data_IF_277524698753
#
_entry.id   IF_277524698753
#
_cell.length_a   1.000
_cell.length_b   1.000
_cell.length_c   1.000
_cell.angle_alpha   90.00
_cell.angle_beta   90.00
_cell.angle_gamma   90.00
#
_symmetry.space_group_name_H-M   'P 1'
#
loop_
_entity.id
_entity.type
_entity.pdbx_description
1 polymer ?
#
# COMPACT_ATOMS: atom_id res chain seq x y z
N UNK A 1 14.79 3.36 8.24
CA UNK A 1 13.20 3.06 9.18
C UNK A 1 12.54 3.85 9.84
N UNK A 2 11.65 4.27 9.93
CA UNK A 2 11.19 5.12 10.93
C UNK A 2 11.23 4.82 12.05
N UNK A 3 11.14 5.24 13.03
CA UNK A 3 10.81 5.10 14.43
C UNK A 3 9.49 4.64 14.68
N UNK A 4 9.39 3.62 14.92
CA UNK A 4 8.31 2.97 15.57
C UNK A 4 8.15 2.96 17.57
N UNK A 5 9.28 3.00 18.01
CA UNK A 5 9.11 3.20 19.17
C UNK A 5 8.63 4.55 19.79
N UNK A 6 8.27 5.60 19.04
CA UNK A 6 7.44 7.10 19.76
C UNK A 6 6.37 6.91 20.53
N UNK A 7 5.60 7.46 21.21
CA UNK A 7 4.84 7.37 22.50
C UNK A 7 3.52 7.51 21.71
N UNK A 8 3.53 8.54 20.42
CA UNK A 8 2.19 8.48 19.73
C UNK A 8 2.74 8.09 18.42
N UNK A 9 2.28 7.47 17.79
CA UNK A 9 2.29 7.28 15.98
C UNK A 9 1.51 8.41 15.60
N UNK A 10 2.40 9.13 14.71
CA UNK A 10 2.00 10.22 13.50
C UNK A 10 0.78 9.92 12.54
N UNK A 11 0.32 10.36 11.97
CA UNK A 11 -0.55 10.45 11.01
C UNK A 11 -0.03 9.60 9.78
N UNK A 12 1.22 9.73 9.49
CA UNK A 12 2.05 9.25 8.13
C UNK A 12 2.24 8.13 8.74
N UNK A 13 2.90 7.70 9.97
CA UNK A 13 3.27 6.55 10.09
C UNK A 13 1.57 5.31 10.08
N UNK A 14 0.60 5.33 10.82
CA UNK A 14 -1.12 5.50 10.66
C UNK A 14 -1.42 4.94 9.54
N UNK A 15 -0.93 5.91 8.39
CA UNK A 15 -1.78 5.85 7.03
C UNK A 15 -0.42 4.66 6.14
N UNK A 16 0.79 4.54 6.67
CA UNK A 16 1.88 3.70 6.12
C UNK A 16 1.44 2.50 6.39
N UNK A 17 1.38 2.31 7.67
CA UNK A 17 0.99 0.97 8.29
C UNK A 17 -0.45 0.58 7.82
N UNK A 18 -1.21 0.94 7.77
CA UNK A 18 -3.03 0.65 7.39
C UNK A 18 -2.72 0.37 5.08
N UNK A 19 -2.07 0.89 4.91
CA UNK A 19 -1.72 0.66 3.30
C UNK A 19 -0.68 -0.97 3.45
N UNK A 20 0.43 -1.07 3.93
CA UNK A 20 0.90 -2.11 4.17
C UNK A 20 0.09 -3.36 3.88
N UNK A 21 -0.40 -3.66 5.39
CA UNK A 21 -2.11 -4.69 5.11
C UNK A 21 -2.64 -4.21 3.77
N UNK A 22 -3.13 -3.57 3.81
CA UNK A 22 -4.63 -3.41 2.62
C UNK A 22 -3.47 -3.74 1.09
N UNK A 23 -2.54 -3.46 1.29
CA UNK A 23 -2.26 -4.08 0.03
C UNK A 23 -1.64 -5.25 -0.23
N UNK A 24 -1.50 -6.48 0.74
CA UNK A 24 -1.79 -7.35 0.84
C UNK A 24 -3.22 -7.88 0.35
N UNK A 25 -3.77 -7.65 1.08
CA UNK A 25 -5.31 -7.73 0.42
C UNK A 25 -5.56 -7.89 -1.20
N UNK A 26 -5.57 -6.15 -1.56
CA UNK A 26 -5.76 -6.49 -3.06
C UNK A 26 -4.75 -7.44 -3.60
N UNK A 27 -3.50 -7.23 -3.44
CA UNK A 27 -2.56 -8.60 -3.84
C UNK A 27 -3.07 -9.87 -4.08
N UNK A 28 -3.85 -10.27 -2.75
CA UNK A 28 -4.51 -11.45 -2.84
C UNK A 28 -5.61 -11.72 -3.92
N UNK A 29 -6.92 -10.71 -3.88
CA UNK A 29 -7.51 -10.61 -5.12
C UNK A 29 -7.06 -10.50 -6.00
N UNK A 30 -5.78 -9.66 -6.44
CA UNK A 30 -5.71 -9.95 -7.96
C UNK A 30 -4.63 -11.26 -8.47
N UNK A 31 -3.97 -11.54 -7.51
CA UNK A 31 -2.95 -12.73 -7.86
C UNK A 31 -4.18 -13.92 -7.95
N UNK A 32 -5.49 -14.13 -7.50
CA UNK A 32 -6.58 -14.81 -7.91
C UNK A 32 -6.90 -14.42 -9.47
N UNK A 33 -6.81 -13.45 -10.26
CA UNK A 33 -7.27 -13.06 -11.13
C UNK A 33 -6.08 -12.27 -12.13
N UNK A 34 -5.27 -13.10 -12.53
CA UNK A 34 -4.72 -12.83 -13.95
C UNK A 34 -5.41 -11.50 -14.86
N UNK A 35 -4.90 -10.54 -14.94
CA UNK A 35 -5.57 -9.15 -15.42
C UNK A 35 -4.57 -9.09 -17.02
N UNK A 36 -5.10 -9.05 -17.78
CA UNK A 36 -4.64 -8.70 -19.02
C UNK A 36 -4.87 -6.86 -19.32
N UNK A 37 -4.15 -6.53 -20.66
CA UNK A 37 -4.00 -5.11 -21.05
C UNK A 37 -4.98 -4.78 -20.77
N UNK A 38 -6.29 -4.84 -21.60
CA UNK A 38 -7.63 -4.82 -21.69
C UNK A 38 -8.40 -4.47 -20.25
N UNK A 39 -8.09 -4.96 -18.67
CA UNK A 39 -8.40 -5.06 -17.65
C UNK A 39 -7.61 -4.08 -16.99
N UNK A 40 -6.40 -4.01 -17.17
CA UNK A 40 -5.52 -2.88 -16.53
C UNK A 40 -5.84 -1.28 -16.92
N UNK A 41 -5.94 -1.73 -18.44
CA UNK A 41 -6.54 0.10 -18.42
C UNK A 41 -7.78 0.54 -18.55
N UNK A 42 -8.68 -0.50 -18.55
CA UNK A 42 -10.11 -0.73 -18.29
C UNK A 42 -10.47 0.02 -16.37
N UNK A 43 -9.27 -0.55 -15.53
CA UNK A 43 -9.78 0.00 -14.07
C UNK A 43 -8.99 1.14 -14.19
N UNK A 44 -7.68 1.90 -14.84
CA UNK A 44 -7.72 3.01 -14.70
C UNK A 44 -8.24 3.94 -15.41
N UNK A 45 -9.18 4.22 -16.58
CA UNK A 45 -10.03 4.53 -17.14
C UNK A 45 -11.51 5.01 -16.02
N UNK A 46 -12.03 3.28 -15.86
CA UNK A 46 -13.34 3.37 -14.91
C UNK A 46 -12.69 4.26 -13.75
N UNK A 47 -11.85 3.50 -13.58
CA UNK A 47 -11.45 4.79 -11.46
C UNK A 47 -11.54 5.99 -11.77
N UNK A 48 -11.11 6.49 -12.93
CA UNK A 48 -11.03 7.82 -13.28
C UNK A 48 -12.02 8.59 -13.44
N UNK A 49 -12.70 8.03 -14.91
CA UNK A 49 -14.06 8.53 -15.34
C UNK A 49 -15.09 8.53 -14.40
N UNK A 50 -15.02 7.63 -13.27
CA UNK A 50 -16.06 7.36 -12.01
C UNK A 50 -15.69 8.65 -11.27
N UNK A 51 -14.24 9.00 -10.80
CA UNK A 51 -13.83 10.06 -9.40
C UNK A 51 -13.84 11.48 -9.84
N UNK A 52 -13.26 11.27 -10.95
CA UNK A 52 -12.85 13.06 -11.61
C UNK A 52 -14.31 13.84 -11.37
N UNK A 53 -15.00 13.68 -12.35
CA UNK A 53 -16.57 14.33 -12.40
C UNK A 53 -17.35 14.66 -11.25
N UNK A 54 -16.81 13.42 -10.38
CA UNK A 54 -17.63 13.89 -9.00
C UNK A 54 -16.84 14.92 -8.40
N UNK A 55 -16.27 15.93 -8.72
CA UNK A 55 -14.74 15.92 -8.07
C UNK A 55 -14.09 15.89 -7.12
N UNK A 56 -13.96 14.39 -6.67
CA UNK A 56 -12.89 14.03 -5.96
C UNK A 56 -11.18 13.86 -6.40
N UNK A 57 -10.79 14.79 -5.23
CA UNK A 57 -9.24 15.01 -5.59
C UNK A 57 -8.46 14.08 -5.84
N UNK A 58 -7.47 13.75 -6.57
CA UNK A 58 -6.08 13.28 -6.64
C UNK A 58 -5.27 13.64 -6.68
N UNK A 59 -4.25 13.23 -5.79
CA UNK A 59 -2.70 14.11 -5.44
C UNK A 59 -1.92 13.44 -7.13
N UNK A 60 -1.30 14.71 -7.24
CA UNK A 60 -0.41 14.03 -9.09
C UNK A 60 0.10 12.97 -9.02
N UNK A 61 1.36 12.51 -7.34
CA UNK A 61 1.30 11.00 -7.21
C UNK A 61 0.47 10.21 -7.70
N UNK A 62 -0.90 9.92 -7.34
CA UNK A 62 -1.64 8.89 -7.55
C UNK A 62 -2.51 9.02 -8.55
N UNK A 63 -2.30 10.55 -9.24
CA UNK A 63 -2.29 10.09 -11.14
C UNK A 63 -1.63 9.61 -11.81
N UNK A 64 0.32 9.80 -11.63
CA UNK A 64 1.14 9.19 -11.71
C UNK A 64 0.54 8.01 -11.51
N UNK A 65 0.51 7.23 -10.42
CA UNK A 65 0.42 6.20 -10.40
C UNK A 65 -0.79 5.20 -11.23
N UNK A 66 -2.01 6.00 -10.86
CA UNK A 66 -2.98 4.90 -11.97
C UNK A 66 -2.58 5.06 -13.52
N UNK A 67 -1.65 6.09 -14.08
CA UNK A 67 -1.70 6.42 -15.39
C UNK A 67 -0.54 4.95 -15.62
N UNK A 68 0.44 4.87 -14.62
CA UNK A 68 1.24 3.84 -14.80
C UNK A 68 1.50 2.21 -14.39
N UNK A 69 -0.30 2.03 -14.05
CA UNK A 69 -1.04 0.97 -13.80
C UNK A 69 -1.18 0.74 -15.01
N UNK A 70 -2.14 1.45 -15.81
CA UNK A 70 -2.87 0.60 -16.70
C UNK A 70 -2.32 0.87 -18.24
N UNK A 71 -0.48 1.71 -18.12
CA UNK A 71 0.33 1.59 -19.09
C UNK A 71 0.85 0.67 -18.82
N UNK A 72 1.11 -0.40 -17.94
CA UNK A 72 2.19 -1.25 -17.70
C UNK A 72 1.84 -2.71 -18.99
N UNK A 73 1.09 -1.99 -20.08
CA UNK A 73 1.10 -2.85 -21.70
C UNK A 73 1.00 -1.58 -22.74
N UNK A 74 1.09 -0.68 -22.62
CA UNK A 74 1.03 0.24 -23.49
C UNK A 74 -0.58 1.21 -23.52
N UNK A 75 -1.18 1.99 -23.16
CA UNK A 75 -2.23 2.65 -23.64
C UNK A 75 -2.94 2.53 -25.16
N UNK A 76 -3.93 1.73 -25.46
CA UNK A 76 -4.51 2.31 -26.61
C UNK A 76 -4.58 3.29 -26.74
N UNK A 77 -4.88 3.95 -28.07
CA UNK A 77 -4.84 5.59 -28.06
C UNK A 77 -6.50 5.79 -28.03
N UNK A 78 -7.44 5.29 -28.56
CA UNK A 78 -8.89 5.05 -27.87
C UNK A 78 -9.10 5.32 -26.56
N UNK A 79 -7.91 5.15 -25.40
CA UNK A 79 -8.19 4.88 -23.92
C UNK A 79 -7.49 6.35 -23.25
N UNK A 80 -5.73 6.34 -24.16
CA UNK A 80 -4.87 7.17 -23.56
C UNK A 80 -5.29 8.52 -23.88
N UNK A 81 -6.21 9.21 -25.14
CA UNK A 81 -6.62 10.16 -25.38
C UNK A 81 -7.30 10.67 -24.47
N UNK A 82 -8.49 10.15 -24.64
CA UNK A 82 -9.65 10.29 -23.22
C UNK A 82 -9.21 10.40 -22.05
N UNK A 83 -8.34 9.45 -21.50
CA UNK A 83 -7.79 9.89 -19.90
C UNK A 83 -7.17 10.62 -19.78
N UNK A 84 -6.08 11.20 -21.12
CA UNK A 84 -5.40 12.42 -20.47
C UNK A 84 -6.40 13.64 -20.58
N UNK A 85 -7.81 14.01 -21.78
CA UNK A 85 -8.72 15.25 -21.45
C UNK A 85 -9.13 14.90 -19.91
N UNK A 86 -9.27 13.92 -19.67
CA UNK A 86 -10.06 13.99 -18.62
C UNK A 86 -8.80 14.26 -17.13
N UNK A 87 -7.86 14.31 -17.26
CA UNK A 87 -6.66 14.57 -15.98
C UNK A 87 -6.75 16.11 -16.26
N UNK A 88 -6.76 16.53 -17.75
CA UNK A 88 -6.39 17.82 -17.54
C UNK A 88 -7.73 19.04 -17.45
N UNK A 89 -8.59 18.49 -17.56
CA UNK A 89 -10.21 19.21 -17.20
C UNK A 89 -10.55 19.05 -15.80
N UNK A 90 -9.75 18.15 -14.94
CA UNK A 90 -10.32 17.94 -13.44
C UNK A 90 -8.90 18.19 -12.39
N UNK A 91 -8.09 18.08 -13.19
CA UNK A 91 -6.52 18.05 -12.10
C UNK A 91 -5.72 19.29 -12.46
N UNK A 92 -5.64 19.80 -14.11
CA UNK A 92 -4.54 20.70 -14.50
C UNK A 92 -4.22 21.79 -13.52
N UNK A 93 -5.64 22.53 -12.76
CA UNK A 93 -4.83 23.67 -11.99
C UNK A 93 -4.63 23.06 -10.44
N UNK A 94 -4.84 22.20 -10.26
CA UNK A 94 -4.09 21.62 -9.03
C UNK A 94 -3.18 21.71 -8.44
N UNK A 95 -2.67 21.73 -7.36
CA UNK A 95 -1.23 22.00 -6.87
C UNK A 95 -0.37 20.66 -6.59
N UNK A 96 1.03 20.89 -7.75
CA UNK A 96 1.85 19.86 -8.06
C UNK A 96 1.17 19.17 -9.01
N UNK A 97 0.36 19.70 -9.99
CA UNK A 97 0.37 18.97 -11.73
C UNK A 97 0.74 20.16 -12.00
N UNK A 98 2.25 20.17 -12.38
CA UNK A 98 3.19 21.22 -13.12
C UNK A 98 2.97 21.04 -14.16
N UNK A 99 4.06 22.37 -15.27
CA UNK A 99 3.56 21.59 -17.02
C UNK A 99 4.64 20.43 -17.21
N UNK A 100 5.32 20.18 -15.93
CA UNK A 100 6.60 19.03 -16.37
C UNK A 100 5.48 17.63 -16.87
N UNK A 101 4.94 17.95 -15.61
CA UNK A 101 4.00 16.59 -15.03
C UNK A 101 3.15 16.13 -16.22
N UNK A 102 2.42 17.42 -15.72
CA UNK A 102 1.28 17.47 -17.37
C UNK A 102 1.91 16.70 -19.05
N UNK A 103 3.52 17.43 -19.41
CA UNK A 103 3.72 17.19 -20.16
C UNK A 103 4.25 15.56 -20.45
N UNK A 104 4.49 15.07 -19.42
CA UNK A 104 5.15 13.71 -19.48
C UNK A 104 4.36 12.78 -19.01
N UNK A 105 2.92 13.21 -19.16
CA UNK A 105 1.58 12.53 -19.08
C UNK A 105 0.69 12.17 -20.17
N UNK A 106 1.23 13.62 -21.18
CA UNK A 106 0.92 13.64 -22.76
C UNK A 106 1.84 13.07 -23.57
N UNK A 107 3.10 12.70 -23.65
CA UNK A 107 4.09 11.99 -24.04
C UNK A 107 3.24 10.68 -23.99
N UNK A 108 2.96 10.07 -22.37
CA UNK A 108 2.82 8.59 -21.84
C UNK A 108 1.40 8.34 -22.34
N UNK A 109 0.50 9.00 -22.73
CA UNK A 109 -1.08 8.52 -23.30
C UNK A 109 -1.52 9.00 -24.01
N UNK A 110 -0.67 10.33 -24.90
CA UNK A 110 -1.53 10.98 -25.97
C UNK A 110 -0.25 10.68 -27.23
N UNK A 111 1.28 10.75 -26.99
CA UNK A 111 2.42 11.24 -28.25
C UNK A 111 2.89 9.29 -28.88
N UNK A 112 2.67 8.12 -27.04
CA UNK A 112 3.84 7.49 -27.48
C UNK A 112 2.97 6.54 -28.35
N UNK A 113 0.96 6.72 -28.28
CA UNK A 113 0.49 5.16 -28.49
C UNK A 113 0.18 5.62 -29.89
N UNK A 114 0.22 7.18 -30.50
CA UNK A 114 0.60 7.64 -32.07
C UNK A 114 1.66 7.53 -32.95
N UNK A 115 3.02 7.13 -32.35
CA UNK A 115 4.45 7.33 -33.23
C UNK A 115 4.28 5.88 -33.96
N UNK A 116 4.61 5.76 -34.84
CA UNK A 116 5.29 4.98 -35.88
C UNK A 116 6.23 4.27 -35.05
N UNK A 117 5.90 2.19 -35.47
CA UNK A 117 6.78 1.18 -34.81
C UNK A 117 7.79 1.41 -33.91
N UNK A 118 7.90 2.21 -32.91
CA UNK A 118 8.77 2.88 -32.01
C UNK A 118 9.45 1.36 -30.98
N UNK A 119 10.43 0.93 -30.77
CA UNK A 119 11.13 0.23 -30.06
C UNK A 119 10.56 -0.31 -28.49
N UNK A 120 10.15 -1.02 -28.41
CA UNK A 120 9.92 -1.70 -26.58
C UNK A 120 10.56 -0.85 -25.61
N UNK A 121 11.77 -0.62 -25.79
CA UNK A 121 12.83 0.12 -25.45
C UNK A 121 12.30 1.33 -24.85
N UNK A 122 11.92 2.33 -26.14
CA UNK A 122 11.50 3.21 -25.24
C UNK A 122 9.89 3.36 -24.46
N UNK A 123 8.97 2.66 -24.74
CA UNK A 123 8.04 2.28 -23.54
C UNK A 123 8.49 2.07 -22.18
N UNK A 124 9.07 1.17 -22.16
CA UNK A 124 9.80 1.22 -20.49
C UNK A 124 10.93 1.85 -20.40
N UNK A 125 11.02 3.31 -21.18
CA UNK A 125 11.86 3.98 -20.58
C UNK A 125 10.91 5.48 -20.42
N UNK A 126 9.97 5.19 -21.20
CA UNK A 126 9.05 6.75 -20.59
C UNK A 126 8.24 6.58 -19.84
N UNK A 127 7.32 5.22 -19.01
CA UNK A 127 6.80 4.44 -18.60
C UNK A 127 8.34 4.66 -16.60
N UNK A 128 9.41 4.64 -17.02
CA UNK A 128 10.24 4.44 -16.12
C UNK A 128 10.62 5.73 -15.79
N UNK A 129 10.59 6.72 -16.62
CA UNK A 129 10.69 8.45 -16.26
C UNK A 129 9.59 9.36 -15.62
N UNK A 130 8.10 8.60 -15.93
CA UNK A 130 7.25 8.82 -15.23
C UNK A 130 7.50 8.55 -13.70
N UNK A 131 7.74 7.35 -13.42
CA UNK A 131 8.00 6.90 -12.19
C UNK A 131 8.79 7.35 -11.13
N UNK A 132 10.09 7.99 -12.51
CA UNK A 132 10.82 8.93 -11.38
C UNK A 132 10.71 10.45 -11.15
N UNK A 133 9.15 10.77 -11.31
CA UNK A 133 8.96 11.88 -10.53
C UNK A 133 8.34 11.87 -9.20
N UNK A 134 9.24 13.04 -8.37
CA UNK A 134 8.57 12.70 -6.67
C UNK A 134 7.88 13.43 -6.51
N UNK A 135 6.94 13.27 -5.91
CA UNK A 135 5.80 14.80 -5.54
C UNK A 135 6.60 14.55 -4.06
N UNK A 136 6.28 16.61 -3.50
CA UNK A 136 6.94 16.42 -1.89
C UNK A 136 5.52 15.66 -0.92
N UNK A 137 5.75 15.02 -0.07
CA UNK A 137 5.19 14.02 0.90
C UNK A 137 3.79 14.76 1.33
N UNK A 138 3.04 14.27 0.46
CA UNK A 138 1.36 14.36 1.35
C UNK A 138 0.87 13.21 1.59
N UNK A 139 1.11 12.41 2.11
CA UNK A 139 0.63 11.08 2.65
C UNK A 139 -1.20 11.23 3.09
N UNK A 140 -2.12 11.69 2.27
CA UNK A 140 -3.19 11.49 2.42
C UNK A 140 -4.21 10.73 1.56
N UNK A 141 -4.46 9.21 1.77
CA UNK A 141 -5.19 8.51 1.14
C UNK A 141 -6.29 8.27 1.35
N UNK A 142 -7.52 9.45 0.58
CA UNK A 142 -8.76 9.49 1.30
C UNK A 142 -9.60 8.50 0.79
N UNK A 143 -9.14 7.19 -0.50
CA UNK A 143 -9.12 5.77 -0.24
C UNK A 143 -9.44 5.26 1.06
N UNK A 144 -8.17 5.35 2.07
CA UNK A 144 -8.68 4.46 3.13
C UNK A 144 -9.13 5.73 4.30
N UNK A 145 -9.70 6.84 4.00
CA UNK A 145 -10.56 7.28 5.09
C UNK A 145 -11.82 6.43 6.01
N UNK A 146 -12.01 5.39 4.68
CA UNK A 146 -13.64 4.24 5.40
C UNK A 146 -12.85 3.40 6.03
N UNK A 147 -11.91 3.03 6.06
CA UNK A 147 -11.07 2.24 6.77
C UNK A 147 -10.87 2.81 7.92
N UNK A 148 -11.74 2.10 9.28
CA UNK A 148 -11.35 2.14 10.82
C UNK A 148 -10.19 1.84 11.24
N UNK A 149 -9.04 2.39 11.94
CA UNK A 149 -8.23 1.79 12.66
C UNK A 149 -7.97 1.84 14.48
N UNK A 150 -7.72 1.22 15.06
CA UNK A 150 -7.46 0.56 16.37
C UNK A 150 -5.84 0.67 16.99
N UNK A 151 -5.58 1.39 17.71
CA UNK A 151 -3.90 1.85 18.18
C UNK A 151 -4.22 0.80 19.32
N UNK A 152 -3.35 0.45 19.76
CA UNK A 152 -3.10 -0.24 21.43
C UNK A 152 -1.81 -0.70 21.52
N UNK A 153 -1.68 -0.46 22.59
CA UNK A 153 -0.52 -0.93 23.29
C UNK A 153 -1.18 -1.98 25.17
N UNK A 154 -2.31 -2.28 25.06
CA UNK A 154 -2.36 -2.79 26.02
C UNK A 154 -2.71 -3.95 25.90
N UNK A 155 -2.12 -4.97 26.50
CA UNK A 155 -1.83 -6.51 25.93
C UNK A 155 -3.17 -7.31 26.53
N UNK A 156 -4.24 -6.42 27.20
CA UNK A 156 -5.61 -7.41 27.77
C UNK A 156 -6.46 -7.05 26.64
N UNK A 157 -6.27 -5.49 25.76
CA UNK A 157 -7.32 -4.89 24.60
C UNK A 157 -6.62 -5.86 23.82
N UNK A 158 -5.12 -6.23 23.17
CA UNK A 158 -4.93 -7.17 22.67
C UNK A 158 -5.22 -8.65 22.31
N UNK A 159 -5.22 -9.10 23.28
CA UNK A 159 -5.78 -10.52 23.66
C UNK A 159 -7.60 -10.58 23.68
N UNK A 160 -8.17 -9.44 23.94
CA UNK A 160 -9.65 -9.39 23.94
C UNK A 160 -10.14 -9.21 22.22
N UNK A 161 -8.98 -8.21 21.67
CA UNK A 161 -9.14 -8.36 19.77
C UNK A 161 -9.40 -9.68 19.14
N UNK A 162 -8.14 -9.92 19.67
CA UNK A 162 -7.65 -11.37 19.15
C UNK A 162 -8.92 -12.31 19.31
N UNK A 163 -9.29 -12.97 20.94
CA UNK A 163 -10.50 -13.76 20.76
C UNK A 163 -11.51 -13.48 20.73
N UNK A 164 -11.94 -12.42 19.97
CA UNK A 164 -13.63 -12.06 19.48
C UNK A 164 -13.56 -11.28 18.19
N UNK A 165 -13.27 -9.98 17.35
CA UNK A 165 -12.96 -9.75 16.33
C UNK A 165 -12.50 -11.10 15.38
N UNK A 166 -10.81 -11.45 15.67
CA UNK A 166 -10.15 -11.58 14.54
C UNK A 166 -10.23 -13.56 14.46
N UNK A 167 -11.37 -13.73 15.79
CA UNK A 167 -11.31 -15.26 16.06
C UNK A 167 -12.64 -15.77 15.10
N UNK A 168 -13.59 -14.62 14.82
CA UNK A 168 -14.50 -14.74 14.63
C UNK A 168 -14.57 -15.95 13.09
N UNK A 169 -16.03 -16.64 12.98
CA UNK A 169 -16.01 -16.98 11.50
C UNK A 169 -15.98 -16.47 10.48
N UNK A 170 -14.66 -16.37 9.76
CA UNK A 170 -14.96 -15.96 8.34
C UNK A 170 -14.46 -16.21 7.15
N UNK A 171 -15.01 -16.02 5.90
CA UNK A 171 -14.22 -16.58 4.87
C UNK A 171 -12.77 -16.00 4.26
N UNK A 172 -12.84 -14.67 5.10
CA UNK A 172 -11.68 -13.84 4.91
C UNK A 172 -10.22 -14.02 5.96
N UNK A 173 -9.07 -14.26 5.15
CA UNK A 173 -7.99 -13.91 5.96
C UNK A 173 -7.37 -13.37 6.70
N UNK A 174 -6.47 -12.92 7.72
CA UNK A 174 -5.99 -11.78 7.84
C UNK A 174 -4.75 -11.51 7.29
N UNK A 175 -4.50 -10.05 7.01
CA UNK A 175 -3.79 -9.39 6.20
C UNK A 175 -2.63 -8.99 7.65
N UNK A 176 -1.62 -9.07 7.97
CA UNK A 176 -0.54 -8.82 8.46
C UNK A 176 1.16 -8.07 8.09
N UNK A 177 1.18 -7.77 9.10
CA UNK A 177 2.49 -6.87 8.36
C UNK A 177 3.36 -6.95 9.95
N UNK A 178 4.64 -6.85 10.34
CA UNK A 178 5.47 -6.49 11.19
C UNK A 178 6.51 -5.34 10.63
N UNK A 179 6.72 -4.32 11.79
CA UNK A 179 7.78 -3.21 12.05
C UNK A 179 8.35 -3.63 13.34
N UNK A 180 10.12 -3.47 12.52
CA UNK A 180 11.51 -4.04 13.54
C UNK A 180 12.25 -2.41 14.00
N UNK A 181 12.44 -2.46 15.08
CA UNK A 181 13.79 -1.92 15.42
C UNK A 181 15.26 -2.48 15.48
N UNK A 182 16.36 -1.44 14.99
CA UNK A 182 17.38 -2.31 14.83
C UNK A 182 17.76 -2.38 16.34
N UNK A 183 17.81 -1.96 17.11
CA UNK A 183 18.24 -2.45 18.47
C UNK A 183 16.92 -2.84 19.41
N UNK A 184 17.77 -4.17 19.96
CA UNK A 184 16.56 -4.67 20.81
C UNK A 184 15.78 -4.10 21.98
N UNK A 185 15.06 -4.28 22.05
CA UNK A 185 13.54 -3.76 22.77
C UNK A 185 13.97 -4.39 24.41
N UNK A 186 13.44 -3.74 25.28
CA UNK A 186 13.19 -3.68 26.62
C UNK A 186 12.55 -6.15 26.96
N UNK A 187 11.87 -6.02 25.95
CA UNK A 187 11.10 -7.47 25.94
C UNK A 187 12.08 -8.29 24.83
N UNK A 188 13.23 -7.91 24.74
CA UNK A 188 14.33 -8.75 24.00
C UNK A 188 13.99 -8.88 22.58
N UNK A 189 12.90 -8.48 22.25
CA UNK A 189 12.72 -8.83 20.64
C UNK A 189 13.37 -7.73 20.24
N UNK A 190 12.95 -7.39 18.92
CA UNK A 190 12.81 -6.42 17.91
C UNK A 190 11.57 -5.53 17.04
N UNK A 191 10.24 -6.23 17.95
CA UNK A 191 9.29 -6.65 17.10
C UNK A 191 8.51 -5.26 18.11
N UNK A 192 8.47 -3.72 17.12
CA UNK A 192 7.94 -3.10 17.83
C UNK A 192 6.60 -2.44 17.63
N UNK A 193 5.72 -3.00 16.57
CA UNK A 193 4.62 -3.21 15.76
C UNK A 193 3.93 -4.28 15.38
N UNK A 194 2.58 -4.77 15.32
CA UNK A 194 2.00 -5.59 14.46
C UNK A 194 0.88 -5.02 14.02
N UNK A 195 0.79 -5.25 12.27
CA UNK A 195 -0.46 -4.66 11.61
C UNK A 195 -0.95 -5.21 11.55
N UNK A 196 -2.38 -5.48 11.46
CA UNK A 196 -3.28 -6.87 11.19
C UNK A 196 -4.86 -6.16 10.85
N UNK A 197 -4.99 -6.29 8.96
CA UNK A 197 -6.64 -5.80 8.57
C UNK A 197 -6.92 -6.25 8.37
N UNK A 198 -8.70 -6.05 8.87
CA UNK A 198 -9.64 -7.09 9.23
C UNK A 198 -10.69 -6.54 8.12
N UNK A 199 -10.46 -7.38 7.06
CA UNK A 199 -11.53 -7.08 5.96
C UNK A 199 -12.98 -6.62 6.11
N UNK A 200 -13.46 -7.85 6.50
CA UNK A 200 -14.95 -7.85 6.51
C UNK A 200 -15.72 -6.20 7.87
N UNK A 201 -15.06 -6.01 8.46
CA UNK A 201 -15.21 -4.69 9.27
C UNK A 201 -14.20 -3.26 8.87
N UNK A 202 -14.05 -4.00 8.10
CA UNK A 202 -12.53 -2.63 7.10
C UNK A 202 -11.58 -2.01 8.39
N UNK A 203 -11.26 -2.13 9.36
CA UNK A 203 -10.40 -2.24 10.51
C UNK A 203 -9.11 -2.27 10.11
N UNK A 204 -7.98 -1.71 10.53
CA UNK A 204 -6.44 -1.92 10.53
C UNK A 204 -6.25 -1.96 12.32
N UNK A 205 -5.57 -3.08 12.81
CA UNK A 205 -5.09 -3.28 14.37
C UNK A 205 -3.88 -2.74 13.88
N UNK A 206 -3.26 -1.69 14.81
CA UNK A 206 -2.08 -1.13 15.50
C UNK A 206 -1.26 -1.88 16.82
N UNK A 207 -0.95 -2.65 16.72
CA UNK A 207 -0.53 -3.53 18.31
C UNK A 207 0.81 -2.87 18.64
N UNK A 208 1.38 -2.27 19.26
CA UNK A 208 2.04 -1.24 19.70
C UNK A 208 3.31 -2.62 20.78
N UNK A 209 3.97 -3.21 20.09
CA UNK A 209 4.26 -4.05 20.85
C UNK A 209 5.95 -3.78 21.58
N UNK A 210 6.35 -2.32 21.35
CA UNK A 210 7.46 -2.00 21.95
C UNK A 210 7.25 -1.69 23.32
N UNK A 211 6.03 -1.66 23.39
CA UNK A 211 6.26 -1.44 25.47
C UNK A 211 5.82 -2.52 26.36
N UNK A 212 5.39 -3.55 25.14
CA UNK A 212 5.35 -5.06 26.22
C UNK A 212 6.47 -5.25 26.49
N UNK A 213 5.94 -6.89 27.94
CA UNK A 213 7.11 -6.80 28.69
C UNK A 213 7.24 -8.50 27.97
N UNK A 214 8.76 -8.76 28.03
CA UNK A 214 8.90 -10.45 26.99
C UNK A 214 7.46 -11.77 27.70
N UNK A 215 7.12 -11.10 28.75
CA UNK A 215 6.09 -12.26 29.42
C UNK A 215 4.72 -11.85 28.65
N UNK A 216 4.48 -10.86 28.17
CA UNK A 216 3.10 -10.37 28.00
C UNK A 216 3.74 -10.42 25.98
N UNK A 217 4.55 -10.17 25.47
CA UNK A 217 4.79 -10.61 24.20
C UNK A 217 4.67 -12.27 23.64
N UNK A 218 5.16 -12.87 24.82
CA UNK A 218 4.84 -14.33 24.75
C UNK A 218 3.45 -14.78 24.88
N UNK A 219 2.47 -14.15 25.35
CA UNK A 219 0.99 -14.26 25.52
C UNK A 219 0.67 -13.86 24.09
N UNK A 220 0.89 -12.43 23.79
CA UNK A 220 0.34 -11.99 22.26
C UNK A 220 1.01 -13.21 21.25
N UNK A 221 2.27 -13.14 21.54
CA UNK A 221 2.05 -15.12 20.27
C UNK A 221 1.38 -16.28 20.20
N UNK A 222 1.23 -16.45 21.59
CA UNK A 222 0.46 -17.72 21.96
C UNK A 222 -0.81 -17.44 21.58
N UNK A 223 -1.37 -16.04 21.67
CA UNK A 223 -2.91 -15.76 21.19
C UNK A 223 -3.08 -15.48 19.23
N UNK A 224 -2.03 -15.30 18.74
CA UNK A 224 -1.92 -15.28 17.90
C UNK A 224 -1.51 -16.50 17.10
N UNK A 225 -1.28 -17.71 17.86
CA UNK A 225 -1.16 -18.81 17.25
C UNK A 225 -2.75 -19.39 17.32
N UNK A 226 -3.89 -18.80 18.47
CA UNK A 226 -5.03 -19.66 18.56
C UNK A 226 -5.87 -19.03 17.35
N UNK A 227 -5.65 -17.50 17.30
CA UNK A 227 -5.94 -16.93 15.65
C UNK A 227 -5.77 -17.52 14.23
N UNK A 228 -4.76 -17.75 14.16
CA UNK A 228 -4.34 -18.75 13.04
C UNK A 228 -5.11 -20.16 12.68
N UNK A 229 -5.31 -20.70 14.14
CA UNK A 229 -6.77 -21.80 14.18
C UNK A 229 -8.01 -21.48 13.16
N UNK A 230 -8.49 -20.48 13.35
CA UNK A 230 -9.84 -19.81 12.31
C UNK A 230 -9.60 -19.18 11.93
N UNK A 231 -8.68 -18.12 11.68
CA UNK A 231 -8.28 -17.08 10.55
C UNK A 231 -6.71 -17.06 10.21
N UNK A 232 -6.80 -17.89 8.86
CA UNK A 232 -4.70 -17.77 8.34
C UNK A 232 -4.74 -16.42 8.45
N UNK A 233 -3.52 -15.88 8.84
CA UNK A 233 -2.63 -14.83 8.75
C UNK A 233 -2.37 -14.93 7.31
N UNK A 234 -2.09 -14.12 6.59
CA UNK A 234 -1.34 -13.61 5.35
C UNK A 234 -0.41 -12.71 5.47
N UNK A 235 0.92 -12.77 5.16
CA UNK A 235 2.17 -11.89 5.42
C UNK A 235 2.67 -11.68 3.60
N UNK A 236 3.68 -10.93 3.28
CA UNK A 236 4.40 -10.36 2.31
C UNK A 236 5.72 -10.65 2.46
N UNK A 237 6.57 -12.11 2.99
CA UNK A 237 8.00 -12.46 3.21
C UNK A 237 7.31 -12.95 4.37
N UNK A 238 8.68 -13.90 4.96
CA UNK A 238 8.53 -14.62 6.48
C UNK A 238 8.39 -13.80 7.28
N UNK A 239 7.30 -13.53 8.39
CA UNK A 239 7.66 -12.96 9.55
C UNK A 239 7.22 -13.64 10.37
N UNK A 240 8.88 -14.11 10.82
CA UNK A 240 8.46 -14.80 12.20
C UNK A 240 8.78 -13.98 13.50
N UNK A 241 7.94 -13.15 13.39
CA UNK A 241 8.27 -12.34 14.83
C UNK A 241 7.25 -12.47 15.22
N UNK A 242 6.15 -12.84 14.50
CA UNK A 242 4.48 -12.82 14.79
C UNK A 242 4.28 -14.30 15.66
N UNK A 243 5.28 -15.18 15.90
CA UNK A 243 5.32 -16.74 16.62
C UNK A 243 3.80 -17.60 15.91
N UNK A 244 3.68 -17.53 14.97
CA UNK A 244 2.82 -18.49 14.26
C UNK A 244 2.72 -18.66 13.04
N UNK A 245 2.15 -19.58 12.13
CA UNK A 245 2.03 -20.11 11.01
C UNK A 245 1.49 -18.69 10.09
N UNK A 246 2.34 -18.14 8.58
CA UNK A 246 1.81 -17.57 7.87
C UNK A 246 1.50 -17.97 6.73
N UNK A 247 0.53 -17.71 5.60
CA UNK A 247 0.45 -17.53 4.49
C UNK A 247 1.34 -16.72 3.43
N UNK A 248 3.07 -17.41 3.67
CA UNK A 248 3.66 -16.10 2.69
C UNK A 248 3.13 -16.10 1.10
N UNK A 249 2.54 -14.60 0.83
CA UNK A 249 2.46 -14.38 -0.85
C UNK A 249 3.45 -14.03 -1.62
N UNK A 250 4.43 -14.13 -0.97
CA UNK A 250 6.27 -13.24 -1.85
C UNK A 250 6.14 -14.75 -2.15
N UNK A 251 6.48 -14.45 -3.63
CA UNK A 251 7.01 -15.95 -4.50
C UNK A 251 8.25 -15.93 -4.52
N UNK A 252 9.10 -14.90 -3.94
CA UNK A 252 10.68 -15.12 -4.10
C UNK A 252 11.12 -13.92 -3.29
N UNK A 253 12.33 -13.97 -2.46
CA UNK A 253 13.24 -13.36 -1.92
C UNK A 253 13.36 -11.99 -2.29
N UNK A 254 13.46 -12.07 -3.89
CA UNK A 254 14.00 -10.65 -4.46
C UNK A 254 12.47 -9.89 -5.03
N UNK A 255 11.63 -10.26 -4.92
CA UNK A 255 10.63 -9.61 -5.03
C UNK A 255 9.63 -8.48 -4.06
N UNK A 256 9.71 -7.46 -4.34
CA UNK A 256 8.96 -6.33 -3.10
C UNK A 256 7.51 -6.35 -3.22
N UNK A 257 6.73 -6.28 -1.65
CA UNK A 257 5.95 -6.18 -1.50
C UNK A 257 5.40 -4.40 -3.12
N UNK A 258 5.88 -3.32 -2.84
CA UNK A 258 5.68 -2.49 -3.87
C UNK A 258 6.13 -2.95 -4.97
N UNK A 259 6.74 -3.47 -5.84
CA UNK A 259 6.78 -3.88 -7.08
C UNK A 259 6.33 -5.22 -7.25
N UNK A 260 5.27 -5.54 -6.61
CA UNK A 260 4.42 -6.37 -6.53
C UNK A 260 2.79 -5.91 -6.93
N UNK A 261 2.49 -5.17 -5.64
CA UNK A 261 1.37 -4.29 -5.56
C UNK A 261 1.30 -3.45 -6.91
N UNK A 262 2.70 -2.96 -7.18
CA UNK A 262 3.04 -2.07 -8.23
C UNK A 262 2.50 -3.06 -10.17
N UNK A 263 3.09 -4.38 -10.08
CA UNK A 263 2.58 -5.14 -11.44
C UNK A 263 1.70 -5.69 -10.86
N UNK A 264 0.69 -6.07 -9.77
CA UNK A 264 -0.99 -6.16 -9.97
C UNK A 264 -1.66 -5.71 -9.82
N UNK A 265 -1.86 -4.34 -9.40
CA UNK A 265 -3.03 -3.49 -8.97
C UNK A 265 -2.85 -2.07 -9.83
N UNK A 266 -1.12 -1.79 -10.13
CA UNK A 266 -0.42 -0.63 -10.81
C UNK A 266 -0.35 0.73 -9.48
N UNK A 267 -0.95 0.15 -8.60
CA UNK A 267 -1.19 1.49 -7.63
C UNK A 267 0.52 1.46 -6.95
N UNK A 268 1.11 2.38 -6.84
CA UNK A 268 2.18 2.97 -6.58
C UNK A 268 2.02 3.15 -4.78
N UNK A 269 2.47 2.25 -4.24
CA UNK A 269 3.11 2.59 -2.26
C UNK A 269 4.02 3.07 -2.60
N UNK A 270 3.90 4.62 -1.64
CA UNK A 270 5.70 5.05 -1.35
C UNK A 270 6.00 4.73 -0.24
N UNK A 271 6.75 4.22 -0.63
CA UNK A 271 7.95 3.73 0.62
C UNK A 271 9.45 4.39 0.47
N UNK A 272 9.21 5.76 0.29
CA UNK A 272 10.04 6.52 0.71
C UNK A 272 10.17 6.78 2.09
N UNK A 273 11.47 6.39 3.00
CA UNK A 273 11.44 6.19 4.30
C UNK A 273 11.55 7.88 5.02
N UNK A 274 10.65 8.09 6.12
CA UNK A 274 11.37 9.16 6.80
C UNK A 274 12.59 8.93 7.83
N UNK A 275 13.38 9.96 7.52
CA UNK A 275 14.54 10.03 7.97
C UNK A 275 14.39 11.55 7.86
N UNK A 276 14.25 12.99 8.75
CA UNK A 276 15.21 13.74 9.14
C UNK A 276 15.81 13.47 10.15
N UNK A 277 16.38 13.40 10.72
CA UNK A 277 17.60 13.67 11.77
C UNK A 277 17.20 15.28 11.98
N UNK A 278 16.38 15.08 13.25
CA UNK A 278 16.37 16.72 13.68
C UNK A 278 18.36 16.81 14.47
N UNK A 279 19.36 17.46 13.45
CA UNK A 279 20.42 18.03 13.88
C UNK A 279 19.69 19.32 14.59
N UNK A 280 20.22 19.67 16.02
CA UNK A 280 20.01 20.73 16.54
C UNK A 280 21.07 21.93 16.34
N UNK A 281 20.61 22.95 16.08
CA UNK A 281 20.87 24.54 16.00
C UNK A 281 19.56 25.07 16.54
#
# INVERSE_FOLDING_TARGET
MSDWTVPTLRDDQIQYAKMDAIALHYLKIILKQKMNQSKCQGFASGLLLDKLPKRRLFSPGAIRDIINFGGSFQYESDVGIPLYDLIMRYCANQTGFNAAFLRKLREVLVEYPLAPATPRHQTATLYRELRQIVFPNQYDYPELRHINHRITSDIREMVNIMRGPLTRRCSWPLYADTEGTYARLRNQSKLSLITIFDVPDKIVYLFRTFQLSKRELKVLRSELKVVEEYRHPVTFGPEKALGCNTWDIQRGSHQSLLVMVHGASGKVISKTETIRYREYS
#
